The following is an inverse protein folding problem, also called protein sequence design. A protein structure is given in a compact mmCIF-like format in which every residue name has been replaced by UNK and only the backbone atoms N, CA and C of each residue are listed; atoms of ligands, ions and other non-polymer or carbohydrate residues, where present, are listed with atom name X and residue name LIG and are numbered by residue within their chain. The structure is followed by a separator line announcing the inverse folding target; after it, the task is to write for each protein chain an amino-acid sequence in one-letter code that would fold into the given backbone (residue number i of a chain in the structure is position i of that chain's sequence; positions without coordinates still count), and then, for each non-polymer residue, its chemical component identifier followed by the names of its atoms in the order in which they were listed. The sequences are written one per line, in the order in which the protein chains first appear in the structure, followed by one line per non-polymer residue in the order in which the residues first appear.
data_IF_346497338307
#
_entry.id   IF_346497338307
#
_cell.length_a   1.000
_cell.length_b   1.000
_cell.length_c   1.000
_cell.angle_alpha   90.00
_cell.angle_beta   90.00
_cell.angle_gamma   90.00
#
_symmetry.space_group_name_H-M   'P 1'
#
loop_
_entity.id
_entity.type
_entity.pdbx_description
1 polymer ?
#
# COMPACT_ATOMS: atom_id res chain seq x y z
N UNK A 1 -11.91 -15.94 10.23
CA UNK A 1 -11.01 -15.67 9.38
C UNK A 1 -9.82 -14.41 10.18
N UNK A 2 -8.66 -14.84 9.82
CA UNK A 2 -7.72 -13.77 10.68
C UNK A 2 -6.59 -13.15 9.45
N UNK A 3 -7.36 -11.68 9.52
CA UNK A 3 -6.58 -11.32 8.82
C UNK A 3 -5.63 -10.27 9.05
N UNK A 4 -4.36 -11.39 7.54
CA UNK A 4 -2.62 -10.65 8.81
C UNK A 4 -2.54 -9.24 8.32
N UNK A 5 -2.16 -8.98 9.05
CA UNK A 5 -1.11 -7.34 8.98
C UNK A 5 0.16 -7.16 9.07
N UNK A 6 1.13 -6.59 7.87
CA UNK A 6 1.95 -6.93 7.59
C UNK A 6 3.26 -5.62 7.77
N UNK A 7 4.60 -5.22 8.36
CA UNK A 7 4.88 -4.05 8.56
C UNK A 7 6.18 -3.92 7.53
N UNK A 8 6.14 -2.29 7.04
CA UNK A 8 7.50 -1.77 5.85
C UNK A 8 7.96 -1.02 7.05
N UNK A 9 7.95 -0.93 8.15
CA UNK A 9 8.72 -0.21 9.03
C UNK A 9 10.03 0.12 9.01
N UNK A 10 10.73 -1.25 8.55
CA UNK A 10 12.39 -1.37 8.27
C UNK A 10 12.95 -0.75 7.33
N UNK A 11 12.37 -0.70 6.10
CA UNK A 11 12.82 -0.17 5.02
C UNK A 11 11.44 0.93 3.98
N UNK A 12 12.46 1.30 3.35
CA UNK A 12 11.18 2.66 2.32
C UNK A 12 10.97 1.64 1.34
N UNK A 13 11.65 0.94 0.86
CA UNK A 13 11.69 -0.17 0.02
C UNK A 13 10.37 -0.66 -0.87
N UNK A 14 9.55 -1.10 0.10
CA UNK A 14 8.15 -1.23 -0.24
C UNK A 14 7.60 0.00 -0.68
N UNK A 15 7.60 1.13 0.07
CA UNK A 15 6.52 2.38 -0.43
C UNK A 15 7.56 2.75 -1.73
N UNK A 16 8.57 2.81 -1.90
CA UNK A 16 9.30 2.98 -3.34
C UNK A 16 8.94 1.81 -4.57
N UNK A 17 8.57 0.22 -4.26
CA UNK A 17 8.59 -0.32 -5.50
C UNK A 17 6.91 0.18 -5.93
N UNK A 18 6.16 0.25 -4.89
CA UNK A 18 4.99 0.67 -5.14
C UNK A 18 3.85 1.55 -5.20
N UNK A 19 4.87 2.24 -5.02
CA UNK A 19 4.38 4.23 -5.56
C UNK A 19 3.77 4.98 -4.39
N UNK A 20 4.25 4.17 -3.27
CA UNK A 20 3.35 4.47 -1.96
C UNK A 20 3.87 5.33 -1.29
N UNK A 21 5.51 5.75 -1.46
CA UNK A 21 6.05 6.21 0.13
C UNK A 21 6.46 8.22 0.06
N UNK A 22 5.46 8.55 0.53
CA UNK A 22 5.85 10.01 0.79
C UNK A 22 7.01 10.39 1.56
N UNK A 23 7.50 10.64 0.84
CA UNK A 23 9.15 11.21 1.10
C UNK A 23 9.13 12.51 2.27
N UNK A 24 8.36 13.42 2.29
CA UNK A 24 8.55 14.54 2.70
C UNK A 24 7.97 13.79 4.64
N UNK A 25 7.07 13.32 4.68
CA UNK A 25 6.20 12.76 5.57
C UNK A 25 6.40 11.45 6.43
N UNK A 26 7.51 10.49 5.72
CA UNK A 26 7.85 9.36 5.94
C UNK A 26 6.63 8.45 6.55
N UNK A 27 5.93 8.85 5.45
CA UNK A 27 4.05 7.50 5.65
C UNK A 27 3.94 6.75 4.35
N UNK A 28 3.70 5.96 4.21
CA UNK A 28 2.70 5.57 3.48
C UNK A 28 1.65 5.85 2.99
N UNK A 29 1.43 6.12 1.52
CA UNK A 29 0.38 6.76 0.89
C UNK A 29 -1.05 5.22 0.99
N UNK A 30 -1.95 5.66 1.57
CA UNK A 30 -3.64 4.53 1.48
C UNK A 30 -3.39 4.30 -0.16
N UNK A 31 -3.41 2.98 -0.20
CA UNK A 31 -3.78 2.05 -1.62
C UNK A 31 -4.16 0.70 -1.23
N UNK A 32 -4.92 0.49 -2.45
CA UNK A 32 -5.50 -1.08 -2.87
C UNK A 32 -4.45 -1.75 -3.65
N UNK A 33 -4.03 -2.79 -3.22
CA UNK A 33 -3.65 -3.63 -4.37
C UNK A 33 -4.18 -4.96 -4.55
N UNK A 34 -4.61 -5.60 -5.24
CA UNK A 34 -5.39 -7.05 -5.94
C UNK A 34 -3.69 -7.94 -6.70
N UNK A 35 -3.58 -9.11 -5.68
CA UNK A 35 -2.38 -9.86 -6.33
C UNK A 35 -3.14 -10.88 -6.56
N UNK A 36 -2.91 -11.51 -8.17
CA UNK A 36 -3.15 -12.68 -8.36
C UNK A 36 -2.74 -14.07 -8.06
N UNK A 37 -2.60 -14.85 -8.49
CA UNK A 37 -1.67 -16.27 -7.36
C UNK A 37 -0.11 -16.37 -8.47
N UNK A 38 0.02 -15.40 -9.34
CA UNK A 38 0.88 -16.16 -10.39
C UNK A 38 2.04 -14.29 -9.57
N UNK A 39 1.66 -13.74 -8.50
CA UNK A 39 2.43 -12.48 -7.54
C UNK A 39 2.49 -11.50 -9.10
N UNK A 40 1.01 -11.16 -9.48
CA UNK A 40 1.24 -10.27 -10.32
C UNK A 40 0.22 -9.52 -9.65
N UNK A 41 0.35 -8.16 -10.19
CA UNK A 41 -0.70 -6.47 -9.43
C UNK A 41 -1.72 -6.57 -10.75
N UNK A 42 -2.91 -7.22 -10.13
CA UNK A 42 -4.09 -6.90 -11.14
C UNK A 42 -4.60 -5.87 -11.41
N UNK A 43 -5.02 -5.09 -10.11
CA UNK A 43 -5.80 -3.95 -9.68
C UNK A 43 -4.89 -3.24 -8.74
N UNK A 44 -5.03 -1.81 -9.06
CA UNK A 44 -4.26 -1.21 -7.93
C UNK A 44 -4.97 0.28 -7.91
N UNK A 45 -5.23 0.82 -6.70
CA UNK A 45 -6.07 2.00 -6.45
C UNK A 45 -5.20 3.24 -5.40
N UNK A 46 -4.51 4.05 -5.90
CA UNK A 46 -3.91 5.03 -5.18
C UNK A 46 -4.74 5.82 -4.66
N UNK A 47 -5.51 6.20 -3.16
CA UNK A 47 -6.33 7.29 -2.74
C UNK A 47 -6.04 8.41 -2.21
N UNK A 48 -6.63 9.34 -3.28
CA UNK A 48 -5.80 10.87 -3.31
C UNK A 48 -6.16 11.45 -1.70
N UNK A 49 -7.33 10.93 -1.29
CA UNK A 49 -7.93 11.59 0.18
C UNK A 49 -7.89 10.24 1.29
N UNK A 50 -6.82 10.25 2.35
CA UNK A 50 -6.63 9.74 3.00
C UNK A 50 -7.78 9.86 4.41
N UNK A 51 -8.57 10.24 4.50
CA UNK A 51 -9.64 10.88 5.27
C UNK A 51 -10.69 10.03 4.87
N UNK A 52 -10.85 9.58 3.61
CA UNK A 52 -12.23 8.85 2.83
C UNK A 52 -11.57 7.36 3.52
N UNK A 53 -13.23 6.91 4.42
CA UNK A 53 -13.09 5.62 5.25
C UNK A 53 -13.08 4.60 3.80
N UNK A 54 -12.61 3.33 3.68
CA UNK A 54 -13.12 2.66 2.86
C UNK A 54 -14.36 1.39 3.28
N UNK A 55 -15.86 1.61 2.57
CA UNK A 55 -16.67 0.91 2.40
C UNK A 55 -16.62 -0.33 3.14
#
# INVERSE_FOLDING_TARGET
MIHQALSASRSEQFGQDYGVWLKEWRLLQMAVFVIARHDLVVYTEYIADQRREPD
#
